data_IF_963640737745
#
_entry.id   IF_963640737745
#
_cell.length_a   1.000
_cell.length_b   1.000
_cell.length_c   1.000
_cell.angle_alpha   90.00
_cell.angle_beta   90.00
_cell.angle_gamma   90.00
#
_symmetry.space_group_name_H-M   'P 1'
#
loop_
_entity.id
_entity.type
_entity.pdbx_description
1 polymer ?
#
# COMPACT_ATOMS: atom_id res chain seq x y z
N UNK A 1 -8.19 10.12 -29.90
CA UNK A 1 -8.24 8.96 -29.44
C UNK A 1 -8.91 8.97 -28.60
N UNK A 2 -10.05 8.40 -28.33
CA UNK A 2 -10.95 7.98 -26.41
C UNK A 2 -10.65 6.64 -26.38
N UNK A 3 -9.56 6.98 -25.44
CA UNK A 3 -9.45 5.92 -24.40
C UNK A 3 -9.92 5.61 -23.49
N UNK A 4 -11.09 4.89 -23.39
CA UNK A 4 -11.96 4.06 -22.73
C UNK A 4 -11.85 4.72 -20.89
N UNK A 5 -12.56 5.20 -20.02
CA UNK A 5 -12.72 4.95 -18.40
C UNK A 5 -13.06 3.52 -18.39
N UNK A 6 -12.33 2.81 -18.57
CA UNK A 6 -12.63 1.11 -18.68
C UNK A 6 -13.73 1.11 -17.42
N UNK A 7 -14.57 0.26 -17.12
CA UNK A 7 -15.21 0.09 -16.54
C UNK A 7 -14.81 -0.40 -15.05
N UNK A 8 -14.70 0.06 -14.58
CA UNK A 8 -14.28 -0.30 -13.04
C UNK A 8 -15.05 -0.67 -11.76
N UNK A 9 -15.10 -2.33 -12.10
CA UNK A 9 -15.94 -3.23 -11.18
C UNK A 9 -15.48 -2.36 -9.94
N UNK A 10 -16.71 -2.10 -9.06
CA UNK A 10 -17.12 -2.10 -7.88
C UNK A 10 -16.03 -3.44 -6.60
N UNK A 11 -15.86 -3.69 -7.23
CA UNK A 11 -15.22 -5.34 -6.58
C UNK A 11 -13.55 -5.02 -6.49
N UNK A 12 -13.49 -4.60 -7.81
CA UNK A 12 -11.68 -3.60 -7.36
C UNK A 12 -11.57 -3.07 -6.10
N UNK A 13 -12.57 -2.23 -6.11
CA UNK A 13 -12.00 -0.99 -5.22
C UNK A 13 -12.82 -1.84 -3.57
N UNK A 14 -13.57 -2.82 -3.05
CA UNK A 14 -13.89 -3.21 -2.10
C UNK A 14 -13.52 -3.82 -1.51
N UNK A 15 -13.03 -4.13 -0.34
CA UNK A 15 -12.64 -4.68 0.61
C UNK A 15 -13.37 -6.13 0.46
N UNK A 16 -13.20 -7.40 0.28
CA UNK A 16 -13.93 -8.59 0.48
C UNK A 16 -14.82 -8.86 1.48
N UNK A 17 -16.21 -9.25 1.10
CA UNK A 17 -17.07 -9.35 2.51
C UNK A 17 -16.34 -10.58 3.72
N UNK A 18 -16.51 -10.25 4.88
CA UNK A 18 -16.37 -11.05 5.89
C UNK A 18 -17.04 -11.89 5.78
N UNK A 19 -16.73 -13.45 6.23
CA UNK A 19 -17.78 -14.40 6.39
C UNK A 19 -17.83 -14.56 7.86
N UNK A 20 -18.86 -14.28 8.94
CA UNK A 20 -18.89 -13.69 10.61
C UNK A 20 -18.69 -15.26 11.24
N UNK A 21 -17.58 -16.65 10.54
CA UNK A 21 -17.10 -17.47 11.42
C UNK A 21 -15.72 -17.29 11.23
N UNK A 22 -14.93 -16.20 11.65
CA UNK A 22 -13.74 -15.60 11.71
C UNK A 22 -13.21 -15.89 12.81
N UNK A 23 -11.99 -16.42 12.97
CA UNK A 23 -10.91 -16.65 14.31
C UNK A 23 -10.24 -14.93 14.56
N UNK A 24 -10.74 -13.89 15.55
CA UNK A 24 -9.63 -13.21 15.81
C UNK A 24 -8.25 -13.29 16.15
N UNK A 25 -7.66 -12.80 15.36
CA UNK A 25 -6.11 -12.78 15.13
C UNK A 25 -5.40 -11.41 15.20
N UNK A 26 -6.08 -11.17 17.14
CA UNK A 26 -5.24 -10.31 17.92
C UNK A 26 -3.94 -9.62 17.68
N UNK A 27 -3.00 -10.69 18.18
CA UNK A 27 -1.55 -11.24 18.00
C UNK A 27 -0.68 -10.45 16.95
N UNK A 28 -1.58 -10.61 15.30
CA UNK A 28 -0.96 -10.36 14.54
C UNK A 28 -1.33 -8.52 14.21
N UNK A 29 -2.83 -8.34 14.58
CA UNK A 29 -3.16 -6.77 14.65
C UNK A 29 -1.78 -5.84 15.40
N UNK A 30 -1.85 -6.60 16.63
CA UNK A 30 -0.99 -6.38 17.57
C UNK A 30 0.67 -5.61 16.76
N UNK A 31 0.98 -6.47 16.32
CA UNK A 31 2.15 -6.26 15.96
C UNK A 31 2.41 -5.41 14.83
N UNK A 32 1.31 -5.65 13.95
CA UNK A 32 1.29 -4.45 12.70
C UNK A 32 0.86 -2.96 13.52
N UNK A 33 0.80 -2.59 14.59
CA UNK A 33 0.52 -1.57 15.38
C UNK A 33 1.90 -0.98 15.95
N UNK A 34 2.38 -2.08 16.32
CA UNK A 34 3.91 -2.04 16.78
C UNK A 34 4.82 -1.64 15.89
N UNK A 35 4.59 -1.62 14.44
CA UNK A 35 5.81 -1.58 13.67
C UNK A 35 5.30 -0.02 13.25
N UNK A 36 4.39 0.96 13.75
CA UNK A 36 4.54 2.43 13.83
C UNK A 36 4.34 2.67 12.29
N UNK A 37 4.88 3.68 12.02
CA UNK A 37 5.55 4.49 10.58
C UNK A 37 5.57 3.69 9.66
N UNK A 38 5.58 2.35 9.55
CA UNK A 38 6.12 1.76 8.71
C UNK A 38 5.18 1.96 7.36
N UNK A 39 5.53 2.29 6.08
CA UNK A 39 5.29 2.70 4.85
C UNK A 39 4.62 1.46 4.27
N UNK A 40 5.35 0.03 4.61
CA UNK A 40 4.94 -1.33 3.77
C UNK A 40 4.95 -2.25 4.24
N UNK A 41 3.92 -2.76 4.39
CA UNK A 41 3.91 -4.29 5.52
C UNK A 41 3.58 -5.11 3.98
N UNK A 42 3.76 -6.15 4.28
CA UNK A 42 3.70 -7.53 3.00
C UNK A 42 3.18 -8.51 4.32
N UNK A 43 2.26 -8.96 3.80
CA UNK A 43 1.41 -10.05 4.86
C UNK A 43 1.57 -11.46 3.44
N UNK A 44 1.93 -11.95 3.49
CA UNK A 44 2.58 -13.44 2.67
C UNK A 44 2.47 -14.57 3.52
N UNK A 45 1.23 -15.27 2.39
CA UNK A 45 0.49 -16.36 3.14
C UNK A 45 -0.07 -17.24 1.57
N UNK A 46 0.27 -18.83 1.74
CA UNK A 46 -0.52 -19.51 0.59
C UNK A 46 -2.42 -19.11 0.86
N UNK A 47 -2.60 -19.70 -0.07
CA UNK A 47 -4.43 -19.88 -0.48
C UNK A 47 -4.90 -20.59 0.65
N UNK A 48 -6.10 -20.29 1.21
CA UNK A 48 -6.87 -20.39 2.84
C UNK A 48 -6.38 -20.48 3.76
N UNK A 49 -4.92 -18.97 3.95
CA UNK A 49 -4.48 -19.21 5.33
C UNK A 49 -4.89 -17.94 5.96
N UNK A 50 -6.15 -17.39 5.42
CA UNK A 50 -6.98 -16.21 6.04
C UNK A 50 -6.22 -14.96 5.64
N UNK A 51 -5.30 -14.67 4.35
CA UNK A 51 -4.29 -13.65 4.05
C UNK A 51 -5.61 -12.34 4.34
N UNK A 52 -6.40 -12.73 3.44
CA UNK A 52 -7.64 -11.21 3.12
C UNK A 52 -8.77 -11.36 4.71
N UNK A 53 -8.64 -12.11 5.23
CA UNK A 53 -9.04 -11.95 6.47
C UNK A 53 -8.33 -11.19 7.34
N UNK A 54 -6.80 -11.27 7.67
CA UNK A 54 -5.72 -10.79 7.92
C UNK A 54 -5.97 -9.03 8.16
N UNK A 55 -6.25 -9.03 6.68
CA UNK A 55 -5.91 -7.52 5.92
C UNK A 55 -7.30 -6.92 6.33
N UNK A 56 -8.61 -7.65 6.45
CA UNK A 56 -9.73 -7.23 6.88
C UNK A 56 -9.59 -6.70 8.30
N UNK A 57 -9.28 -7.51 8.71
CA UNK A 57 -9.03 -6.99 10.45
C UNK A 57 -8.19 -5.84 10.90
N UNK A 58 -7.47 -6.07 10.01
CA UNK A 58 -6.19 -4.55 9.69
C UNK A 58 -6.87 -2.99 9.49
N UNK A 59 -7.84 -3.28 8.26
CA UNK A 59 -8.53 -2.34 8.02
C UNK A 59 -9.73 -1.90 8.73
N UNK A 60 -10.48 -2.93 9.76
CA UNK A 60 -11.19 -2.64 10.61
C UNK A 60 -10.83 -1.60 11.82
N UNK A 61 -9.39 -2.41 12.24
CA UNK A 61 -8.45 -1.62 13.20
C UNK A 61 -8.20 -0.44 12.55
N UNK A 62 -7.53 0.19 11.45
CA UNK A 62 -7.09 1.32 11.28
C UNK A 62 -8.43 2.46 11.34
N UNK A 63 -9.42 1.57 10.34
CA UNK A 63 -10.74 2.68 10.20
C UNK A 63 -10.94 3.21 11.99
N UNK A 64 -10.96 1.71 13.09
CA UNK A 64 -11.59 2.53 14.38
C UNK A 64 -10.24 3.59 14.99
N UNK A 65 -9.45 3.52 14.53
CA UNK A 65 -7.92 4.64 14.75
C UNK A 65 -8.33 5.85 14.21
N UNK A 66 -9.22 6.38 13.35
CA UNK A 66 -9.43 7.09 12.18
C UNK A 66 -8.80 7.32 11.05
N UNK A 67 -7.68 5.91 10.79
CA UNK A 67 -7.38 6.43 9.51
C UNK A 67 -8.23 6.00 8.18
N UNK A 68 -7.83 6.81 7.34
CA UNK A 68 -9.03 6.31 5.93
C UNK A 68 -8.60 5.14 5.31
N UNK A 69 -9.24 3.89 5.01
CA UNK A 69 -8.59 2.76 4.58
C UNK A 69 -9.42 2.89 3.38
N UNK A 70 -8.31 2.39 2.12
CA UNK A 70 -8.90 1.86 0.55
C UNK A 70 -8.71 0.91 0.68
N UNK A 71 -8.94 0.26 -0.54
CA UNK A 71 -8.96 -0.92 -1.11
C UNK A 71 -8.36 -1.21 -2.56
N UNK A 72 -7.90 -2.06 -3.00
CA UNK A 72 -7.44 -2.14 -4.56
C UNK A 72 -7.04 -3.81 -4.69
N UNK A 73 -8.16 -4.48 -5.11
CA UNK A 73 -7.78 -6.11 -5.38
C UNK A 73 -6.90 -5.97 -6.77
N UNK A 74 -5.82 -6.51 -6.81
CA UNK A 74 -4.92 -7.04 -8.05
C UNK A 74 -5.46 -7.76 -9.34
N UNK A 75 -5.20 -7.98 -10.54
CA UNK A 75 -5.57 -8.76 -11.28
C UNK A 75 -4.58 -8.89 -12.40
N UNK A 76 -4.80 -9.77 -13.64
CA UNK A 76 -3.32 -9.95 -14.46
C UNK A 76 -4.06 -8.47 -15.40
N UNK A 77 -5.00 -7.57 -15.78
CA UNK A 77 -5.21 -6.49 -15.92
C UNK A 77 -4.25 -5.73 -15.67
N UNK A 78 -4.06 -5.45 -14.14
CA UNK A 78 -3.21 -4.40 -13.74
C UNK A 78 -1.71 -4.39 -14.26
N UNK A 79 -1.14 -5.09 -15.06
CA UNK A 79 0.24 -5.30 -15.41
C UNK A 79 0.25 -4.19 -16.42
N UNK A 80 -0.70 -3.78 -16.89
CA UNK A 80 -0.83 -2.88 -18.01
C UNK A 80 -0.72 -1.14 -17.15
N UNK A 81 0.08 -0.53 -17.33
CA UNK A 81 0.81 0.73 -16.55
C UNK A 81 -0.87 1.88 -16.90
N UNK A 82 -1.14 2.09 -17.42
CA UNK A 82 -1.85 2.80 -17.90
C UNK A 82 -3.67 2.58 -16.64
N UNK A 83 -4.37 1.40 -16.92
CA UNK A 83 -4.83 0.62 -16.45
C UNK A 83 -4.46 0.62 -14.44
N UNK A 84 -3.63 0.31 -14.41
CA UNK A 84 -2.92 -0.04 -13.10
C UNK A 84 -3.13 1.67 -12.20
N UNK A 85 -2.43 2.82 -12.85
CA UNK A 85 -2.66 4.08 -12.58
C UNK A 85 -4.60 4.25 -12.33
N UNK A 86 -4.92 4.27 -13.70
CA UNK A 86 -6.08 3.96 -13.32
C UNK A 86 -7.07 3.95 -12.03
N UNK A 87 -6.83 2.67 -12.06
CA UNK A 87 -7.58 1.74 -10.67
C UNK A 87 -6.80 2.29 -9.62
N UNK A 88 -5.58 2.53 -9.00
CA UNK A 88 -5.22 3.13 -8.12
C UNK A 88 -5.39 4.44 -8.10
N UNK A 89 -5.63 5.42 -8.86
CA UNK A 89 -6.30 6.68 -8.45
C UNK A 89 -7.48 6.64 -8.41
N UNK A 90 -8.39 5.83 -8.88
CA UNK A 90 -9.64 5.44 -8.52
C UNK A 90 -9.81 5.16 -6.59
N UNK A 91 -9.18 3.85 -6.69
CA UNK A 91 -8.93 3.57 -5.03
C UNK A 91 -8.40 4.69 -4.07
N UNK A 92 -7.70 5.88 -4.66
CA UNK A 92 -7.27 7.33 -3.69
C UNK A 92 -8.33 7.75 -3.89
N UNK A 93 -9.07 8.01 -4.63
CA UNK A 93 -9.69 9.34 -4.54
C UNK A 93 -11.59 8.67 -4.19
N UNK A 94 -11.55 7.55 -4.11
CA UNK A 94 -12.96 6.79 -3.38
C UNK A 94 -12.96 7.13 -2.03
N UNK A 95 -11.64 7.39 -1.08
CA UNK A 95 -11.60 7.22 0.22
C UNK A 95 -11.09 8.31 0.70
N UNK A 96 -10.04 9.15 -0.13
CA UNK A 96 -10.01 10.40 0.06
C UNK A 96 -10.74 11.55 -0.92
N UNK A 97 -12.29 12.12 -0.74
CA UNK A 97 -12.36 12.99 -1.63
C UNK A 97 -11.52 14.45 -1.36
N UNK A 98 -11.47 14.95 -0.17
CA UNK A 98 -10.37 15.80 -0.99
C UNK A 98 -9.51 16.06 -1.83
N UNK A 99 -8.56 14.84 -2.14
CA UNK A 99 -7.74 14.77 -3.07
C UNK A 99 -8.35 14.25 -4.58
N UNK A 100 -9.74 14.12 -4.55
CA UNK A 100 -10.26 14.43 -6.28
C UNK A 100 -10.06 15.54 -7.22
N UNK A 101 -9.05 15.31 -7.98
CA UNK A 101 -8.75 15.91 -9.01
C UNK A 101 -8.63 14.58 -10.26
N UNK A 102 -9.74 14.14 -10.32
CA UNK A 102 -9.98 13.36 -11.53
C UNK A 102 -9.19 14.31 -12.92
N UNK A 103 -8.20 13.34 -12.89
CA UNK A 103 -7.29 13.91 -14.52
C UNK A 103 -7.49 12.18 -15.24
N UNK A 104 -8.04 12.81 -16.32
CA UNK A 104 -8.69 11.76 -17.67
C UNK A 104 -7.67 10.83 -17.82
N UNK A 105 -6.80 11.30 -17.69
CA UNK A 105 -5.31 9.91 -17.50
C UNK A 105 -4.25 10.71 -16.69
N UNK A 106 -4.29 9.92 -15.47
CA UNK A 106 -3.94 10.03 -14.25
C UNK A 106 -2.24 9.87 -14.46
N UNK A 107 -1.62 11.10 -14.77
CA UNK A 107 -0.16 11.42 -14.57
C UNK A 107 0.49 11.16 -13.26
N UNK A 108 1.48 9.84 -13.27
CA UNK A 108 2.01 9.45 -12.16
C UNK A 108 2.60 10.73 -11.17
N UNK A 109 3.76 11.74 -11.66
CA UNK A 109 3.83 12.88 -10.97
C UNK A 109 2.62 13.60 -10.56
N UNK A 110 1.42 14.34 -11.04
CA UNK A 110 0.98 14.25 -10.55
C UNK A 110 0.07 13.82 -9.69
N UNK A 111 -0.40 12.55 -9.51
CA UNK A 111 -0.43 11.36 -8.40
C UNK A 111 0.54 11.77 -7.10
N UNK A 112 1.81 10.93 -7.11
CA UNK A 112 2.87 11.40 -6.30
C UNK A 112 2.68 11.99 -5.45
N UNK A 113 2.46 13.55 -6.21
CA UNK A 113 2.46 15.02 -5.78
C UNK A 113 1.56 15.11 -4.97
N UNK A 114 -0.12 14.48 -5.54
CA UNK A 114 -1.22 14.89 -4.72
C UNK A 114 -1.31 14.15 -3.32
N UNK A 115 -0.62 13.00 -3.44
CA UNK A 115 -0.29 11.83 -2.27
C UNK A 115 0.39 12.74 -1.15
N UNK A 116 1.79 13.49 -1.72
CA UNK A 116 2.69 13.72 -0.78
C UNK A 116 2.05 14.89 -0.17
N UNK A 117 1.12 16.13 -1.16
CA UNK A 117 0.24 17.16 -0.42
C UNK A 117 -0.88 16.85 0.19
N UNK A 118 -0.74 15.47 0.76
CA UNK A 118 -1.57 15.04 1.82
C UNK A 118 -1.16 14.90 2.65
N UNK A 119 -2.07 15.65 3.87
CA UNK A 119 -1.84 15.53 5.73
C UNK A 119 -2.88 14.35 6.06
N UNK A 120 -3.63 13.58 5.24
CA UNK A 120 -4.78 12.47 5.33
C UNK A 120 -3.81 11.07 6.42
N UNK A 121 -3.85 10.33 7.81
CA UNK A 121 -3.11 9.35 7.49
C UNK A 121 -4.28 8.85 6.45
N UNK A 122 -3.85 7.53 5.86
CA UNK A 122 -4.04 6.69 4.91
C UNK A 122 -3.42 5.14 4.58
N UNK A 123 -4.43 4.26 4.73
CA UNK A 123 -4.18 2.85 4.44
C UNK A 123 -4.28 2.17 3.19
N UNK A 124 -3.90 2.20 2.30
CA UNK A 124 -4.37 1.69 0.84
C UNK A 124 -3.81 -0.52 1.00
N UNK A 125 -4.46 -1.18 1.25
CA UNK A 125 -4.51 -2.70 0.80
C UNK A 125 -4.62 -2.91 -0.16
N UNK A 126 -3.80 -3.74 -0.78
CA UNK A 126 -3.27 -4.17 -2.38
C UNK A 126 -3.35 -5.80 -1.90
N UNK A 127 -4.66 -6.19 -2.68
CA UNK A 127 -4.96 -7.78 -2.25
C UNK A 127 -4.74 -8.45 -3.44
N UNK A 128 -3.82 -9.94 -3.57
CA UNK A 128 -3.79 -10.65 -4.83
C UNK A 128 -2.43 -10.29 -5.48
N UNK A 129 -1.48 -9.66 -4.83
CA UNK A 129 -0.87 -8.96 -5.44
C UNK A 129 0.35 -9.46 -6.43
N UNK A 130 0.35 -11.21 -6.01
CA UNK A 130 1.35 -12.00 -7.18
C UNK A 130 0.18 -12.33 -8.42
N UNK A 131 -0.41 -11.44 -8.77
CA UNK A 131 -1.18 -11.05 -10.03
C UNK A 131 -0.87 -10.46 -10.95
N UNK A 132 0.69 -9.08 -10.35
CA UNK A 132 1.34 -8.08 -10.70
C UNK A 132 2.64 -8.78 -11.42
N UNK A 133 3.03 -8.83 -12.62
CA UNK A 133 4.44 -9.56 -12.91
C UNK A 133 4.99 -8.63 -13.49
N UNK A 134 4.30 -7.26 -14.03
CA UNK A 134 4.64 -6.10 -14.96
C UNK A 134 6.02 -5.41 -14.40
N UNK A 135 7.47 -5.45 -14.69
CA UNK A 135 8.49 -4.88 -14.12
C UNK A 135 7.88 -3.28 -14.39
N UNK A 136 7.86 -2.92 -14.84
CA UNK A 136 7.43 -1.51 -15.36
C UNK A 136 6.11 -1.13 -14.31
N UNK A 137 5.15 -2.01 -13.78
CA UNK A 137 4.10 -1.57 -12.58
C UNK A 137 4.98 -1.97 -10.98
N UNK A 138 5.47 -2.72 -10.99
CA UNK A 138 6.58 -2.90 -9.75
C UNK A 138 7.65 -1.98 -9.48
N UNK A 139 7.70 -1.30 -10.38
CA UNK A 139 8.99 -0.31 -10.49
C UNK A 139 8.33 1.17 -10.05
N UNK A 140 7.16 1.33 -10.51
CA UNK A 140 5.99 2.12 -10.48
C UNK A 140 5.68 1.87 -8.42
N UNK A 141 5.15 0.70 -8.39
CA UNK A 141 4.64 0.78 -6.97
C UNK A 141 6.07 0.95 -5.90
N UNK A 142 7.37 0.62 -6.21
CA UNK A 142 8.34 0.84 -5.25
C UNK A 142 8.44 2.58 -5.28
N UNK A 143 8.02 3.60 -6.16
CA UNK A 143 8.02 4.49 -6.60
C UNK A 143 7.27 5.24 -5.90
N UNK A 144 6.34 4.96 -5.61
CA UNK A 144 4.94 5.16 -4.51
C UNK A 144 5.34 4.99 -3.28
N UNK A 145 5.92 3.74 -2.63
CA UNK A 145 6.63 3.48 -1.97
C UNK A 145 7.02 4.61 -0.86
N UNK A 146 8.25 4.81 -2.16
CA UNK A 146 9.46 5.63 -1.75
C UNK A 146 8.72 6.86 -1.15
N UNK A 147 7.97 7.17 -2.28
CA UNK A 147 7.47 8.51 -1.75
C UNK A 147 5.97 9.17 -0.95
N UNK A 148 5.59 7.94 -0.27
CA UNK A 148 4.69 8.43 0.19
C UNK A 148 4.73 9.15 2.00
N UNK A 149 3.92 10.11 1.92
CA UNK A 149 4.29 11.47 3.15
C UNK A 149 4.04 10.13 4.46
N UNK A 150 4.49 10.88 5.71
CA UNK A 150 4.10 10.36 6.97
C UNK A 150 2.60 10.40 6.97
N UNK A 151 2.49 8.81 7.49
CA UNK A 151 1.02 8.73 8.16
C UNK A 151 0.37 7.98 6.84
N UNK A 152 1.22 7.79 5.67
CA UNK A 152 0.50 6.41 4.68
C UNK A 152 1.49 5.43 4.74
N UNK A 153 0.56 4.31 4.49
CA UNK A 153 0.79 2.81 4.62
C UNK A 153 0.20 2.02 3.57
N UNK A 154 1.08 1.68 3.00
CA UNK A 154 0.66 -0.05 2.00
C UNK A 154 0.72 -1.23 2.58
N UNK A 155 -0.51 -1.73 2.30
CA UNK A 155 -0.93 -3.39 3.16
C UNK A 155 -1.00 -4.15 1.88
N UNK A 156 0.38 -5.10 1.84
CA UNK A 156 0.33 -6.21 0.49
C UNK A 156 0.15 -7.48 1.22
N UNK A 157 -1.29 -7.80 0.35
CA UNK A 157 -1.55 -9.07 0.30
C UNK A 157 -0.74 -10.26 -0.80
N UNK A 158 -0.50 -11.25 -0.54
CA UNK A 158 0.54 -12.22 -1.45
C UNK A 158 0.61 -13.26 -1.03
N UNK A 159 0.38 -14.17 -2.37
CA UNK A 159 0.77 -15.49 -1.93
C UNK A 159 2.92 -15.87 -2.08
N UNK A 160 3.19 -15.14 -3.15
CA UNK A 160 5.02 -15.36 -3.32
C UNK A 160 5.39 -14.23 -2.41
N UNK A 161 6.21 -13.74 -2.54
CA UNK A 161 8.02 -13.05 -2.34
C UNK A 161 7.33 -12.02 -3.37
N UNK A 162 6.59 -10.77 -3.49
CA UNK A 162 6.46 -10.68 -4.57
C UNK A 162 7.78 -9.19 -4.96
N UNK A 163 8.33 -9.57 -6.36
CA UNK A 163 9.13 -8.57 -7.33
C UNK A 163 9.57 -7.18 -6.65
N UNK A 164 9.18 -6.74 -5.43
CA UNK A 164 9.49 -5.37 -5.01
C UNK A 164 10.65 -4.65 -4.60
N UNK A 165 11.58 -5.78 -4.84
CA UNK A 165 13.07 -5.38 -4.30
C UNK A 165 13.04 -5.39 -2.80
N UNK A 166 12.14 -6.20 -2.19
CA UNK A 166 12.35 -6.04 -0.66
C UNK A 166 13.29 -6.08 0.44
N UNK A 167 14.48 -6.33 -0.64
CA UNK A 167 15.92 -6.27 -0.06
C UNK A 167 16.60 -4.60 0.28
N UNK A 168 16.38 -4.06 -0.86
CA UNK A 168 16.66 -2.89 -0.79
C UNK A 168 15.37 -1.54 0.69
N UNK A 169 14.43 -2.52 0.93
CA UNK A 169 13.58 -2.04 1.61
C UNK A 169 13.41 -2.69 2.83
N UNK A 170 14.43 -3.45 3.30
CA UNK A 170 14.78 -4.36 4.19
C UNK A 170 16.13 -3.44 4.74
N UNK A 171 16.92 -2.88 3.69
CA UNK A 171 18.09 -2.22 4.23
C UNK A 171 18.20 -1.03 5.83
N UNK A 172 16.72 -0.97 5.57
CA UNK A 172 16.18 0.27 6.37
C UNK A 172 15.52 0.26 7.63
N UNK A 173 14.59 -1.42 7.92
CA UNK A 173 12.97 -1.59 8.35
C UNK A 173 13.46 -2.95 8.89
N UNK A 174 12.87 -3.50 10.08
CA UNK A 174 12.67 -5.00 10.75
C UNK A 174 11.43 -5.49 10.14
N UNK A 175 12.07 -6.53 9.83
CA UNK A 175 11.09 -7.99 8.96
C UNK A 175 10.95 -8.74 10.46
N UNK A 176 10.04 -8.42 10.44
CA UNK A 176 9.02 -9.53 11.91
C UNK A 176 8.36 -10.71 11.30
N UNK A 177 9.16 -11.68 10.88
CA UNK A 177 9.09 -13.23 10.44
C UNK A 177 8.65 -13.88 12.03
N UNK A 178 7.07 -13.68 11.16
CA UNK A 178 6.05 -14.71 12.14
C UNK A 178 5.84 -15.95 11.35
N UNK A 179 5.84 -17.16 12.01
CA UNK A 179 5.44 -18.46 11.68
C UNK A 179 4.05 -18.88 10.59
N UNK A 180 4.07 -17.31 10.37
CA UNK A 180 3.07 -16.99 9.12
C UNK A 180 3.38 -16.01 7.75
N UNK A 181 4.89 -15.63 7.61
CA UNK A 181 5.43 -15.31 6.22
C UNK A 181 5.81 -13.50 6.54
N UNK A 182 5.01 -12.52 7.76
CA UNK A 182 4.71 -11.44 7.76
C UNK A 182 5.98 -11.11 7.36
N UNK A 183 6.22 -9.46 6.73
CA UNK A 183 7.03 -8.53 6.61
C UNK A 183 6.91 -7.41 6.54
N UNK A 184 7.11 -6.64 7.30
CA UNK A 184 7.03 -5.02 7.57
C UNK A 184 8.53 -4.52 7.12
N UNK A 185 8.12 -3.32 6.08
CA UNK A 185 9.40 -2.05 5.67
C UNK A 185 9.12 -1.17 6.37
N UNK A 186 10.53 -0.55 7.08
CA UNK A 186 10.68 0.90 7.14
C UNK A 186 11.56 1.70 6.27
N UNK A 187 11.81 3.12 6.03
CA UNK A 187 12.40 3.74 5.35
C UNK A 187 12.91 4.38 7.18
N UNK A 188 14.71 4.64 7.31
CA UNK A 188 14.94 5.61 7.90
C UNK A 188 15.12 6.81 7.11
N UNK A 189 14.53 7.75 8.45
CA UNK A 189 14.96 9.20 7.53
C UNK A 189 16.35 9.12 6.84
N UNK A 190 16.27 9.91 6.01
CA UNK A 190 18.04 10.12 5.99
C UNK A 190 18.80 10.58 6.67
N UNK A 191 19.85 10.31 7.25
CA UNK A 191 20.57 11.35 8.33
C UNK A 191 20.12 12.57 8.04
N UNK A 192 19.72 13.62 9.02
CA UNK A 192 19.90 14.81 8.98
C UNK A 192 20.99 15.30 8.69
N UNK A 193 21.41 16.04 7.32
CA UNK A 193 22.76 16.47 7.62
C UNK A 193 22.67 17.73 8.45
N UNK A 194 23.00 17.59 9.64
CA UNK A 194 23.60 19.10 10.09
C UNK A 194 24.36 19.40 9.28
N UNK A 195 23.59 20.56 8.79
CA UNK A 195 24.33 22.25 8.15
C UNK A 195 25.37 23.02 9.50
N UNK A 196 26.10 22.25 10.00
CA UNK A 196 26.82 22.82 11.13
C UNK A 196 27.86 22.85 10.69
N UNK A 197 28.18 23.77 9.39
CA UNK A 197 29.31 23.99 8.67
C UNK A 197 29.62 25.72 9.59
N UNK A 198 29.95 25.65 10.80
CA UNK A 198 30.04 27.08 11.47
C UNK A 198 31.94 27.58 10.86
N UNK A 199 31.93 28.76 11.05
CA UNK A 199 33.35 29.39 10.11
C UNK A 199 34.75 28.85 10.84
N UNK A 200 35.31 28.41 9.67
CA UNK A 200 36.98 28.26 9.96
C UNK A 200 37.07 29.11 10.73
N UNK A 201 38.03 29.39 11.39
CA UNK A 201 38.72 30.26 11.92
C UNK A 201 40.33 29.71 12.16
#
# INVERSE_FOLDING_TARGET
MHLMLHNLPPSKLSAPRLSPFQLPRPQLVERMRDAGDVRLILLRAPAGFGKTTAMLQLAEHQAAAGVVVGWLNLDASDNDLGRFLAHFDAAVAGVAPRLDARSPEPDLLELIDRIAASATRFTLFLDDFEAVESSTVLDLIRQIVDNLPPGWQFVIGSRIVPGLGLGRLRAGGSCLKSGWGICAFRREKPPRFCANGGPFR
#
